data_IF_882412019408
#
_entry.id   IF_882412019408
#
_cell.length_a   1.000
_cell.length_b   1.000
_cell.length_c   1.000
_cell.angle_alpha   90.00
_cell.angle_beta   90.00
_cell.angle_gamma   90.00
#
_symmetry.space_group_name_H-M   'P 1'
#
loop_
_entity.id
_entity.type
_entity.pdbx_description
1 polymer ?
#
# COMPACT_ATOMS: atom_id res chain seq x y z
N UNK A 1 -23.92 2.19 11.50
CA UNK A 1 -22.73 3.03 10.73
C UNK A 1 -21.35 2.62 11.42
N UNK A 2 -20.92 1.44 10.26
CA UNK A 2 -19.56 1.05 11.17
C UNK A 2 -18.46 1.63 11.22
N UNK A 3 -17.63 1.81 12.44
CA UNK A 3 -16.34 2.43 12.66
C UNK A 3 -15.52 2.13 11.34
N UNK A 4 -14.55 3.16 10.89
CA UNK A 4 -13.57 2.70 9.99
C UNK A 4 -12.77 2.12 10.57
N UNK A 5 -11.98 1.22 9.71
CA UNK A 5 -10.76 -0.20 10.21
C UNK A 5 -10.08 -0.33 8.90
N UNK A 6 -8.75 -0.29 9.50
CA UNK A 6 -7.64 -0.71 8.61
C UNK A 6 -7.32 -2.41 8.96
N UNK A 7 -6.95 -2.97 8.48
CA UNK A 7 -6.99 -3.92 8.02
C UNK A 7 -5.30 -4.12 7.61
N UNK A 8 -3.87 -5.12 7.63
CA UNK A 8 -2.89 -5.37 7.38
C UNK A 8 -2.69 -6.38 6.62
N UNK A 9 -2.49 -6.73 5.24
CA UNK A 9 -1.86 -7.74 4.91
C UNK A 9 0.02 -8.01 4.67
N UNK A 10 0.36 -9.38 5.19
CA UNK A 10 1.44 -9.41 3.86
C UNK A 10 1.32 -10.59 3.44
N UNK A 11 1.59 -10.14 2.38
CA UNK A 11 1.67 -10.88 1.02
C UNK A 11 2.37 -11.87 0.38
N UNK A 12 2.23 -13.00 -0.09
CA UNK A 12 3.28 -14.00 -0.87
C UNK A 12 3.34 -13.34 -2.26
N UNK A 13 4.42 -12.68 -2.70
CA UNK A 13 4.39 -12.28 -3.96
C UNK A 13 5.12 -12.58 -4.75
N UNK A 14 5.85 -13.61 -4.60
CA UNK A 14 6.48 -14.27 -4.65
C UNK A 14 6.33 -16.07 -5.46
N UNK A 15 4.88 -16.03 -4.42
CA UNK A 15 4.42 -17.30 -5.43
C UNK A 15 3.43 -16.77 -6.06
N UNK A 16 3.44 -15.75 -6.82
CA UNK A 16 2.59 -15.38 -8.02
C UNK A 16 1.58 -14.67 -7.39
N UNK A 17 0.39 -14.98 -8.73
CA UNK A 17 -0.67 -14.66 -9.00
C UNK A 17 -1.44 -15.89 -8.23
N UNK A 18 -2.92 -16.22 -7.40
CA UNK A 18 -3.22 -17.65 -7.54
C UNK A 18 -4.82 -17.30 -7.39
N UNK A 19 -5.41 -17.94 -8.26
CA UNK A 19 -6.93 -17.41 -7.91
C UNK A 19 -8.00 -17.14 -6.84
N UNK A 20 -8.80 -16.56 -6.96
CA UNK A 20 -9.22 -15.39 -5.67
C UNK A 20 -10.25 -16.46 -4.85
N UNK A 21 -9.57 -16.25 -3.53
CA UNK A 21 -10.15 -17.70 -2.26
C UNK A 21 -10.10 -16.74 -1.18
N UNK A 22 -10.68 -17.65 0.09
CA UNK A 22 -10.21 -16.96 1.56
C UNK A 22 -8.72 -16.62 2.01
N UNK A 23 -7.75 -17.32 0.96
CA UNK A 23 -6.86 -16.80 1.90
C UNK A 23 -5.55 -15.76 0.82
N UNK A 24 -6.55 -15.56 -0.32
CA UNK A 24 -6.09 -14.49 -0.88
C UNK A 24 -6.31 -12.82 -0.79
N UNK A 25 -5.77 -11.89 -1.39
CA UNK A 25 -5.68 -10.59 -1.16
C UNK A 25 -5.85 -10.09 -2.69
N UNK A 26 -6.29 -10.23 -3.64
CA UNK A 26 -6.55 -9.25 -4.83
C UNK A 26 -5.55 -10.34 -5.54
N UNK A 27 -5.40 -11.99 -5.76
CA UNK A 27 -5.23 -13.29 -6.23
C UNK A 27 -3.38 -12.93 -5.61
N UNK A 28 -3.53 -12.33 -4.55
CA UNK A 28 -1.82 -12.37 -3.65
C UNK A 28 -2.25 -13.29 -2.41
N UNK A 29 -1.43 -14.47 -2.61
CA UNK A 29 -1.79 -15.49 -1.16
C UNK A 29 -1.26 -14.30 0.27
N UNK A 30 -2.31 -14.81 1.40
CA UNK A 30 -2.25 -13.87 2.66
C UNK A 30 -1.05 -14.56 3.42
N UNK A 31 0.12 -14.36 3.76
CA UNK A 31 1.21 -15.23 4.74
C UNK A 31 0.56 -14.53 5.85
N UNK A 32 0.08 -13.40 6.36
CA UNK A 32 -0.21 -12.90 8.10
C UNK A 32 -1.07 -11.77 7.80
N UNK A 33 -2.62 -11.14 8.49
CA UNK A 33 -3.09 -10.72 8.85
C UNK A 33 -3.13 -9.79 9.87
N UNK A 34 -3.51 -8.49 10.25
CA UNK A 34 -3.34 -7.71 11.16
C UNK A 34 -4.41 -6.49 11.26
N UNK A 35 -5.44 -6.95 12.50
CA UNK A 35 -6.25 -5.35 12.10
C UNK A 35 -5.86 -4.52 13.36
N UNK A 36 -6.17 -2.99 12.67
CA UNK A 36 -5.38 -2.47 13.74
C UNK A 36 -6.90 -1.48 14.10
N UNK A 37 -7.16 -1.73 15.53
CA UNK A 37 -8.12 -0.85 15.91
C UNK A 37 -8.44 0.35 16.83
N UNK A 38 -6.94 0.82 16.86
CA UNK A 38 -6.15 2.40 17.41
C UNK A 38 -6.66 3.18 16.57
N UNK A 39 -7.24 3.66 17.02
CA UNK A 39 -7.72 5.41 15.53
C UNK A 39 -6.34 6.29 15.47
N UNK A 40 -5.56 6.01 16.17
CA UNK A 40 -4.04 7.22 16.16
C UNK A 40 -3.75 6.86 15.10
N UNK A 41 -3.18 4.94 15.24
CA UNK A 41 -2.52 3.88 14.58
C UNK A 41 -2.98 4.04 12.74
N UNK A 42 -4.44 3.81 13.05
CA UNK A 42 -4.73 4.06 12.03
C UNK A 42 -4.81 5.43 10.92
N UNK A 43 -4.67 6.48 11.81
CA UNK A 43 -4.83 7.63 11.06
C UNK A 43 -3.43 8.11 10.98
N UNK A 44 -2.24 8.19 11.63
CA UNK A 44 -0.98 9.27 11.39
C UNK A 44 0.28 7.76 11.72
N UNK A 45 -0.89 6.67 11.66
CA UNK A 45 1.10 5.38 11.15
C UNK A 45 0.39 4.92 10.24
N UNK A 46 -0.19 5.00 9.48
CA UNK A 46 -0.92 4.16 8.42
C UNK A 46 -1.32 4.95 7.08
N UNK A 47 -2.53 5.67 7.28
CA UNK A 47 -3.72 6.50 6.35
C UNK A 47 -2.90 7.63 6.30
N UNK A 48 -2.43 8.30 6.89
CA UNK A 48 -1.57 9.60 6.27
C UNK A 48 -0.19 9.03 5.49
N UNK A 49 0.32 8.53 6.12
CA UNK A 49 2.31 7.88 5.66
C UNK A 49 1.67 7.18 4.16
N UNK A 50 0.83 6.53 4.02
CA UNK A 50 0.33 5.63 2.67
C UNK A 50 -0.04 7.16 1.87
N UNK A 51 -0.66 7.89 2.06
CA UNK A 51 -1.17 8.66 0.91
C UNK A 51 0.09 9.90 1.03
N UNK A 52 0.61 10.11 1.77
CA UNK A 52 1.92 11.02 1.82
C UNK A 52 3.37 10.08 0.77
N UNK A 53 3.05 8.96 0.42
CA UNK A 53 4.06 8.33 -0.30
C UNK A 53 3.49 8.25 -1.67
N UNK A 54 2.08 8.08 -1.62
CA UNK A 54 1.44 7.97 -3.12
C UNK A 54 1.28 9.53 -3.50
N UNK A 55 1.40 10.43 -3.10
CA UNK A 55 1.52 11.76 -3.46
C UNK A 55 3.06 12.16 -3.59
N UNK A 56 4.02 11.32 -3.57
CA UNK A 56 5.48 11.68 -3.75
C UNK A 56 5.96 12.02 -4.96
N UNK A 57 6.21 13.52 -5.32
CA UNK A 57 6.97 13.67 -6.60
C UNK A 57 8.11 12.80 -7.31
N UNK A 58 8.65 12.84 -6.09
CA UNK A 58 10.09 11.39 -6.51
C UNK A 58 9.96 9.99 -6.76
N UNK A 59 8.53 9.75 -6.55
CA UNK A 59 8.34 8.51 -7.07
C UNK A 59 8.76 7.82 -8.32
N UNK A 60 9.70 6.75 -8.13
CA UNK A 60 10.05 5.98 -9.41
C UNK A 60 9.36 4.69 -9.64
N UNK A 61 8.49 4.04 -10.70
CA UNK A 61 8.19 3.01 -10.92
C UNK A 61 9.60 2.13 -11.57
N UNK A 62 9.42 0.60 -10.69
CA UNK A 62 10.19 -0.40 -11.94
C UNK A 62 9.15 -1.59 -12.66
N UNK A 63 9.84 -2.14 -13.44
CA UNK A 63 8.76 -3.14 -14.25
C UNK A 63 8.28 -4.10 -13.52
N UNK A 64 8.94 -4.01 -12.57
CA UNK A 64 8.13 -5.56 -11.34
C UNK A 64 6.93 -5.43 -10.18
N UNK A 65 6.31 -6.49 -10.47
CA UNK A 65 5.31 -6.37 -9.04
C UNK A 65 5.26 -7.19 -8.34
N UNK A 66 5.44 -7.61 -7.34
CA UNK A 66 6.07 -8.43 -6.31
C UNK A 66 5.59 -7.93 -5.30
N UNK A 67 4.02 -7.76 -5.07
CA UNK A 67 3.35 -7.07 -3.55
C UNK A 67 4.02 -8.12 -2.83
N UNK A 68 4.21 -7.18 -1.06
CA UNK A 68 4.25 -8.42 -0.09
C UNK A 68 3.49 -7.66 0.89
N UNK A 69 2.64 -6.41 0.55
CA UNK A 69 1.85 -5.38 1.29
C UNK A 69 0.33 -5.03 1.19
N UNK A 70 -0.38 -5.45 1.66
CA UNK A 70 -1.70 -5.33 1.29
C UNK A 70 -2.60 -4.27 2.71
N UNK A 71 -3.30 -3.14 2.21
CA UNK A 71 -4.03 -2.55 3.22
C UNK A 71 -5.24 -2.38 2.70
N UNK A 72 -6.11 -3.18 3.62
CA UNK A 72 -8.00 -2.54 3.94
C UNK A 72 -8.36 -1.20 4.32
N UNK A 73 -9.13 -0.06 4.11
CA UNK A 73 -9.92 0.80 4.73
C UNK A 73 -11.00 0.18 4.42
N UNK A 74 -12.07 -0.14 5.35
CA UNK A 74 -13.56 0.32 5.23
C UNK A 74 -13.61 1.53 6.05
N UNK A 75 -14.43 2.73 5.31
CA UNK A 75 -14.56 3.88 5.27
C UNK A 75 -15.97 4.05 5.83
N UNK A 76 -16.29 4.71 6.57
CA UNK A 76 -17.17 5.53 7.51
C UNK A 76 -18.60 5.44 6.46
N UNK A 77 -18.41 5.85 4.94
CA UNK A 77 -19.46 5.39 4.47
C UNK A 77 -19.84 4.14 3.73
N UNK A 78 -19.19 3.04 4.05
CA UNK A 78 -18.77 1.65 3.97
C UNK A 78 -18.75 1.35 2.67
N UNK A 79 -17.74 2.23 2.25
CA UNK A 79 -16.39 2.03 1.08
C UNK A 79 -15.46 0.72 1.46
N UNK A 80 -15.29 0.17 0.52
CA UNK A 80 -13.47 -0.65 1.09
C UNK A 80 -12.85 -0.19 -0.06
N UNK A 81 -11.38 0.23 0.54
CA UNK A 81 -10.19 0.59 -0.37
C UNK A 81 -9.40 -0.25 -0.06
N UNK A 82 -9.08 -0.66 -1.30
CA UNK A 82 -7.90 -1.71 -0.79
C UNK A 82 -6.70 -1.74 -1.70
N UNK A 83 -5.58 -1.29 -1.38
CA UNK A 83 -3.91 -1.29 -1.41
C UNK A 83 -3.44 -2.52 -1.47
N UNK A 84 -2.82 -2.72 -2.71
CA UNK A 84 -1.89 -3.72 -3.18
C UNK A 84 -0.61 -2.97 -3.79
N UNK A 85 0.58 -3.17 -2.60
CA UNK A 85 1.73 -2.56 -2.35
C UNK A 85 3.27 -3.14 -2.77
N UNK A 86 3.71 -2.70 -3.98
CA UNK A 86 4.85 -3.10 -4.22
C UNK A 86 6.27 -2.29 -4.03
N UNK A 87 6.32 -2.47 -3.09
CA UNK A 87 7.68 -1.30 -2.29
C UNK A 87 9.01 -1.20 -3.15
N UNK A 88 9.33 -2.33 -3.43
CA UNK A 88 10.48 -3.14 -4.49
C UNK A 88 10.71 -2.08 -5.97
N UNK A 89 9.16 -2.10 -6.89
CA UNK A 89 9.06 -1.11 -7.70
C UNK A 89 8.56 -0.12 -7.21
N UNK A 90 8.21 0.46 -6.13
CA UNK A 90 7.56 1.84 -5.65
C UNK A 90 6.22 1.93 -6.77
N UNK A 91 5.28 1.16 -6.38
CA UNK A 91 3.96 0.94 -7.34
C UNK A 91 3.09 0.04 -6.16
N UNK A 92 1.64 0.36 -6.51
CA UNK A 92 0.79 0.16 -5.78
C UNK A 92 -0.76 -0.16 -6.95
N UNK A 93 -1.50 -0.55 -6.58
CA UNK A 93 -2.92 -0.99 -7.55
C UNK A 93 -4.10 -0.82 -6.16
N UNK A 94 -4.93 -0.04 -6.80
CA UNK A 94 -6.41 0.38 -5.40
C UNK A 94 -7.04 -0.33 -6.08
N UNK A 95 -8.17 -0.69 -5.46
CA UNK A 95 -9.37 -1.53 -5.85
C UNK A 95 -10.38 -0.76 -5.16
N UNK A 96 -10.89 -0.51 -5.11
CA UNK A 96 -12.85 -0.21 -4.50
C UNK A 96 -14.14 -0.96 -4.85
N UNK A 97 -14.28 -1.60 -3.80
CA UNK A 97 -15.79 -2.20 -3.39
C UNK A 97 -14.65 -3.66 -4.25
N UNK A 98 -14.13 -4.48 -4.24
CA UNK A 98 -13.60 -5.22 -4.98
C UNK A 98 -12.90 -5.41 -6.13
N UNK A 99 -13.42 -4.15 -6.59
CA UNK A 99 -13.19 -3.84 -8.16
C UNK A 99 -11.76 -2.84 -8.52
N UNK A 100 -10.97 -2.95 -9.61
CA UNK A 100 -9.51 -2.24 -9.92
C UNK A 100 -10.06 -0.89 -10.58
N UNK A 101 -9.95 -0.02 -9.11
CA UNK A 101 -10.16 1.47 -9.75
C UNK A 101 -9.02 2.10 -10.09
N UNK A 102 -7.57 2.13 -9.58
CA UNK A 102 -6.21 2.33 -10.35
C UNK A 102 -4.93 2.32 -10.07
N UNK A 103 -3.91 2.48 -10.07
CA UNK A 103 -2.65 2.27 -9.81
C UNK A 103 -2.44 3.65 -10.30
N UNK A 104 -0.76 3.26 -9.35
CA UNK A 104 0.38 4.09 -9.72
C UNK A 104 1.67 4.26 -8.67
N UNK A 105 2.34 5.30 -8.75
CA UNK A 105 3.99 4.85 -7.58
C UNK A 105 3.43 5.36 -6.65
N UNK A 106 4.12 4.67 -5.68
CA UNK A 106 4.49 5.37 -4.14
C UNK A 106 6.03 5.57 -3.49
N UNK A 107 5.98 6.33 -3.55
CA UNK A 107 7.61 6.75 -3.17
C UNK A 107 8.13 6.68 -1.85
N UNK A 108 8.85 6.64 -1.29
CA UNK A 108 9.56 6.53 0.38
C UNK A 108 8.69 7.91 0.92
N UNK A 109 7.88 7.73 1.79
CA UNK A 109 7.54 8.30 3.27
C UNK A 109 9.07 9.50 3.91
N UNK A 110 9.38 10.37 3.56
CA UNK A 110 10.56 11.01 4.20
C UNK A 110 11.06 10.92 5.33
N UNK A 111 11.75 9.71 5.89
CA UNK A 111 12.72 10.23 6.85
C UNK A 111 14.15 10.83 6.32
N UNK A 112 14.10 10.69 4.69
CA UNK A 112 15.39 10.47 4.03
C UNK A 112 15.58 11.99 3.34
N UNK A 113 14.27 12.77 3.11
CA UNK A 113 14.79 14.70 3.03
C UNK A 113 15.19 15.18 3.73
N UNK A 114 15.53 14.66 5.26
CA UNK A 114 16.52 15.50 6.57
C UNK A 114 17.98 15.35 5.65
N UNK A 115 18.11 14.46 5.20
CA UNK A 115 19.51 14.59 4.30
C UNK A 115 19.81 14.94 3.47
N UNK A 116 20.78 16.37 3.13
CA UNK A 116 20.70 16.77 1.99
C UNK A 116 21.30 16.16 0.68
N UNK A 117 20.53 15.88 -0.16
CA UNK A 117 20.63 14.91 -1.56
C UNK A 117 22.25 15.86 -1.76
N UNK A 118 23.48 15.39 -1.63
CA UNK A 118 24.47 15.86 -2.54
C UNK A 118 24.52 15.45 -3.73
N UNK A 119 24.64 16.74 -4.66
CA UNK A 119 24.45 16.87 -5.81
C UNK A 119 25.79 16.24 -6.16
N UNK A 120 26.10 15.07 -7.04
CA UNK A 120 27.06 14.35 -7.49
C UNK A 120 26.53 14.68 -9.30
N UNK A 121 26.88 15.63 -9.50
CA UNK A 121 26.58 16.16 -10.83
C UNK A 121 27.86 16.58 -11.51
N UNK A 122 29.29 16.19 -11.96
CA UNK A 122 30.26 17.22 -12.00
C UNK A 122 30.71 15.30 -12.99
N UNK A 123 30.71 15.44 -14.27
CA UNK A 123 31.70 15.09 -15.49
C UNK A 123 31.80 16.02 -16.46
#
# INVERSE_FOLDING_TARGET
MDDPLVTLYRLDGDAGRQPDGENTFHDWIILNTRIITDPDTQQNKILIPLQAGIDDPDARQRRCFIPRHGIRHLTKDGQTLDYVICFQCGSYHLYRNGERATGGTIGPVDFLRSFPRTNKQTR
#
